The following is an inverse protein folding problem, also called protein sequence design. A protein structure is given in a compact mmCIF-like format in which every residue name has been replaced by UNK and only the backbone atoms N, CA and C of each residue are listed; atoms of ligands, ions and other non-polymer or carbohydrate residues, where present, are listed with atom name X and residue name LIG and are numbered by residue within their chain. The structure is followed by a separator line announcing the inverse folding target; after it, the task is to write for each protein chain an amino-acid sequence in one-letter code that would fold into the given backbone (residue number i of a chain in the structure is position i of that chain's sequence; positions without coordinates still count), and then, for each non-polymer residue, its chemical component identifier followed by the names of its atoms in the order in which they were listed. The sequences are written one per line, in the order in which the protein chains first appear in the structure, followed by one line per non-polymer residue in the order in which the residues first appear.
data_IF_974948841355
#
_entry.id   IF_974948841355
#
_cell.length_a   1.000
_cell.length_b   1.000
_cell.length_c   1.000
_cell.angle_alpha   90.00
_cell.angle_beta   90.00
_cell.angle_gamma   90.00
#
_symmetry.space_group_name_H-M   'P 1'
#
loop_
_entity.id
_entity.type
_entity.pdbx_description
1 polymer ?
#
# COMPACT_ATOMS: atom_id res chain seq x y z
N UNK A 1 -22.77 -18.15 11.08
CA UNK A 1 -21.06 -18.02 12.09
C UNK A 1 -20.07 -18.19 10.58
N UNK A 2 -19.97 -17.22 9.67
CA UNK A 2 -18.98 -17.01 8.71
C UNK A 2 -17.53 -17.24 9.06
N UNK A 3 -17.03 -17.97 8.09
CA UNK A 3 -15.86 -19.34 8.35
C UNK A 3 -14.22 -18.13 8.25
N UNK A 4 -14.01 -18.27 10.09
CA UNK A 4 -12.84 -17.91 10.63
C UNK A 4 -11.59 -18.11 9.77
N UNK A 5 -11.95 -19.28 8.90
CA UNK A 5 -10.64 -20.40 8.31
C UNK A 5 -10.22 -19.45 7.02
N UNK A 6 -11.13 -18.90 6.32
CA UNK A 6 -11.13 -18.44 4.89
C UNK A 6 -10.37 -17.14 5.29
N UNK A 7 -10.35 -16.32 6.15
CA UNK A 7 -10.11 -15.01 6.33
C UNK A 7 -8.45 -15.10 6.37
N UNK A 8 -7.88 -15.68 7.24
CA UNK A 8 -6.42 -16.31 6.90
C UNK A 8 -5.61 -16.64 5.58
N UNK A 9 -6.45 -17.03 4.43
CA UNK A 9 -6.08 -17.33 3.18
C UNK A 9 -5.48 -16.04 2.37
N UNK A 10 -6.30 -15.35 2.55
CA UNK A 10 -6.20 -13.71 1.54
C UNK A 10 -5.18 -13.04 2.32
N UNK A 11 -4.75 -12.78 3.19
CA UNK A 11 -3.92 -12.51 4.38
C UNK A 11 -2.75 -13.05 4.32
N UNK A 12 -2.51 -14.25 4.33
CA UNK A 12 -1.17 -14.71 4.30
C UNK A 12 -0.89 -15.27 2.78
N UNK A 13 -1.50 -15.19 1.61
CA UNK A 13 -1.65 -15.11 0.22
C UNK A 13 -0.69 -13.87 -0.43
N UNK A 14 -1.25 -12.76 0.42
CA UNK A 14 -0.79 -11.30 0.19
C UNK A 14 0.19 -11.25 0.74
N UNK A 15 0.94 -11.14 1.93
CA UNK A 15 2.06 -11.75 2.57
C UNK A 15 3.27 -12.31 1.96
N UNK A 16 2.74 -13.43 1.36
CA UNK A 16 3.99 -14.42 0.76
C UNK A 16 4.19 -13.75 -0.74
N UNK A 17 3.73 -12.77 -0.97
CA UNK A 17 4.81 -12.26 -2.03
C UNK A 17 5.24 -11.36 -1.71
N UNK A 18 5.42 -10.42 -0.46
CA UNK A 18 5.96 -9.63 0.01
C UNK A 18 8.06 -10.25 0.07
N UNK A 19 8.67 -10.15 -0.70
CA UNK A 19 10.25 -10.72 -0.45
C UNK A 19 10.47 -9.13 0.35
N UNK A 20 10.80 -9.41 1.57
CA UNK A 20 11.72 -8.46 2.54
C UNK A 20 13.03 -8.49 1.96
N UNK A 21 13.96 -8.11 1.21
CA UNK A 21 15.18 -8.42 1.33
C UNK A 21 15.72 -7.44 2.37
N UNK A 22 17.46 -7.82 2.19
CA UNK A 22 17.83 -7.63 3.52
C UNK A 22 18.47 -6.06 3.74
N UNK A 23 17.85 -5.12 2.49
CA UNK A 23 17.86 -4.08 2.98
C UNK A 23 16.80 -3.21 3.47
N UNK A 24 16.08 -3.74 4.27
CA UNK A 24 14.58 -3.37 4.42
C UNK A 24 15.22 -2.92 6.29
N UNK A 25 15.14 -1.47 6.37
CA UNK A 25 14.98 -1.26 8.09
C UNK A 25 13.54 -1.25 8.46
N UNK A 26 13.70 -0.93 9.68
CA UNK A 26 12.52 -0.91 10.73
C UNK A 26 11.25 0.02 10.38
N UNK A 27 12.10 0.86 10.34
CA UNK A 27 10.60 2.37 9.48
C UNK A 27 10.31 1.27 8.25
N UNK A 28 10.92 1.22 7.29
CA UNK A 28 10.25 0.43 5.70
C UNK A 28 8.95 -0.52 6.37
N UNK A 29 9.23 -1.67 7.10
CA UNK A 29 8.30 -2.55 7.65
C UNK A 29 7.11 -2.19 8.09
N UNK A 30 6.91 -1.07 8.74
CA UNK A 30 5.73 -0.37 9.55
C UNK A 30 5.11 0.61 8.38
N UNK A 31 5.91 1.01 7.31
CA UNK A 31 5.37 1.46 5.92
C UNK A 31 4.33 0.45 5.37
N UNK A 32 5.44 -0.52 4.96
CA UNK A 32 4.65 -1.91 3.99
C UNK A 32 3.28 -2.71 5.08
N UNK A 33 3.12 -2.93 6.44
CA UNK A 33 2.03 -3.34 7.35
C UNK A 33 0.91 -2.34 7.01
N UNK A 34 1.14 -1.12 6.90
CA UNK A 34 0.14 -0.11 6.83
C UNK A 34 -0.37 -0.54 5.46
N UNK A 35 0.20 -0.37 4.64
CA UNK A 35 -0.19 -0.49 3.11
C UNK A 35 -1.00 -1.93 2.85
N UNK A 36 -0.52 -2.99 3.94
CA UNK A 36 -0.96 -4.09 3.79
C UNK A 36 -2.61 -4.12 3.91
N UNK A 37 -2.25 -4.06 5.06
CA UNK A 37 -3.46 -3.94 6.39
C UNK A 37 -4.73 -2.98 5.59
N UNK A 38 -3.84 -2.24 5.23
CA UNK A 38 -5.12 -1.24 3.88
C UNK A 38 -5.43 -2.41 2.61
N UNK A 39 -4.66 -2.92 2.16
CA UNK A 39 -4.75 -3.91 0.86
C UNK A 39 -5.93 -4.85 1.24
N UNK A 40 -5.42 -5.80 2.60
CA UNK A 40 -6.34 -6.61 3.04
C UNK A 40 -7.80 -6.13 3.44
N UNK A 41 -7.69 -5.14 4.03
CA UNK A 41 -9.31 -4.73 4.96
C UNK A 41 -10.01 -4.12 3.85
N UNK A 42 -9.36 -3.45 2.77
CA UNK A 42 -10.47 -2.62 2.12
C UNK A 42 -10.15 -2.82 0.52
N UNK A 43 -9.76 -3.66 0.26
CA UNK A 43 -9.72 -4.19 -1.26
C UNK A 43 -9.76 -5.75 -1.29
N UNK A 44 -10.48 -6.48 -2.50
CA UNK A 44 -10.52 -7.17 -2.91
C UNK A 44 -9.38 -8.17 -3.88
N UNK A 45 -8.27 -7.56 -3.27
CA UNK A 45 -6.59 -7.68 -4.04
C UNK A 45 -5.67 -8.98 -3.75
N UNK A 46 -5.71 -9.90 -4.20
CA UNK A 46 -5.27 -11.24 -3.81
C UNK A 46 -3.42 -11.44 -4.08
N UNK A 47 -3.58 -10.07 -5.37
CA UNK A 47 -1.59 -10.40 -5.28
C UNK A 47 -1.36 -9.16 -5.79
N UNK A 48 -0.16 -8.62 -5.65
CA UNK A 48 0.38 -7.12 -5.95
C UNK A 48 0.50 -6.69 -7.12
N UNK A 49 0.93 -8.29 -7.61
CA UNK A 49 0.28 -8.10 -9.43
C UNK A 49 -0.91 -6.97 -10.02
N UNK A 50 -1.94 -7.36 -9.19
CA UNK A 50 -3.26 -7.07 -9.23
C UNK A 50 -3.48 -5.47 -8.74
N UNK A 51 -2.28 -5.03 -7.95
CA UNK A 51 -2.13 -3.37 -7.45
C UNK A 51 -2.39 -2.73 -8.67
N UNK A 52 -2.84 -1.64 -8.61
CA UNK A 52 -3.34 -0.37 -9.54
C UNK A 52 -2.82 0.97 -9.24
N UNK A 53 -2.47 2.02 -9.68
CA UNK A 53 -2.85 3.45 -8.53
C UNK A 53 -4.01 3.77 -8.35
N UNK A 54 -5.15 3.11 -8.64
CA UNK A 54 -6.54 3.79 -7.93
C UNK A 54 -6.38 3.20 -6.58
N UNK A 55 -5.73 1.77 -6.33
CA UNK A 55 -5.53 1.32 -4.62
C UNK A 55 -4.55 2.22 -3.83
N UNK A 56 -3.50 3.01 -4.35
CA UNK A 56 -2.72 3.35 -3.60
C UNK A 56 -3.39 4.77 -3.74
N UNK A 57 -4.21 5.54 -4.45
CA UNK A 57 -5.40 6.69 -4.26
C UNK A 57 -5.72 6.13 -2.95
N UNK A 58 -6.95 5.69 -3.40
CA UNK A 58 -7.99 4.95 -2.03
C UNK A 58 -6.92 4.99 -0.69
N UNK A 59 -5.78 4.26 -0.65
CA UNK A 59 -4.87 4.50 0.40
C UNK A 59 -4.88 5.59 1.26
N UNK A 60 -4.71 6.87 0.41
CA UNK A 60 -4.39 8.02 0.83
C UNK A 60 -5.92 8.74 1.35
N UNK A 61 -6.66 8.28 0.67
CA UNK A 61 -8.19 9.16 0.82
C UNK A 61 -8.71 8.06 1.63
N UNK A 62 -8.13 6.72 2.57
CA UNK A 62 -8.48 6.09 3.83
C UNK A 62 -8.15 6.92 4.95
N UNK A 63 -6.77 7.42 4.68
CA UNK A 63 -6.13 8.04 6.01
C UNK A 63 -6.11 9.41 5.98
N UNK A 64 -7.15 10.07 4.94
CA UNK A 64 -7.46 11.32 4.93
C UNK A 64 -8.84 11.15 5.95
N UNK A 65 -9.75 10.62 5.38
CA UNK A 65 -11.27 9.85 5.37
C UNK A 65 -10.96 10.22 7.09
N UNK A 66 -9.90 9.05 7.87
CA UNK A 66 -9.72 8.84 9.17
C UNK A 66 -8.57 10.19 10.07
N UNK A 67 -9.09 11.89 9.38
CA UNK A 67 -7.99 12.78 9.55
C UNK A 67 -6.92 12.86 9.97
N UNK A 68 -5.83 11.74 9.25
CA UNK A 68 -4.36 11.14 9.97
C UNK A 68 -4.33 11.18 11.20
N UNK A 69 -5.80 10.45 12.05
CA UNK A 69 -5.29 10.10 13.40
C UNK A 69 -4.25 9.15 13.91
N UNK A 70 -3.93 8.22 12.72
CA UNK A 70 -3.09 7.09 12.56
C UNK A 70 -1.23 7.59 12.22
N UNK A 71 -1.35 8.18 11.47
CA UNK A 71 -0.23 8.99 10.97
C UNK A 71 -0.60 9.99 9.79
N UNK A 72 0.77 10.85 10.00
CA UNK A 72 0.46 12.24 9.40
C UNK A 72 -0.08 11.79 7.64
N UNK A 73 -0.12 12.81 6.92
CA UNK A 73 0.12 13.04 5.23
C UNK A 73 1.21 12.64 5.01
N UNK A 74 2.73 13.01 5.41
CA UNK A 74 4.21 12.88 5.01
C UNK A 74 4.20 11.20 5.12
N UNK A 75 3.34 10.92 6.23
CA UNK A 75 3.99 9.40 6.29
C UNK A 75 2.76 8.36 5.21
N UNK A 76 1.79 8.71 5.20
CA UNK A 76 1.37 8.40 3.99
C UNK A 76 1.92 8.04 2.50
N UNK A 77 2.07 9.55 2.13
CA UNK A 77 3.08 9.76 1.14
C UNK A 77 4.46 9.07 1.27
N UNK A 78 4.70 8.75 2.15
CA UNK A 78 6.05 7.87 2.50
C UNK A 78 6.06 6.38 1.84
N UNK A 79 4.82 5.75 2.79
CA UNK A 79 4.08 4.76 2.80
C UNK A 79 4.48 4.05 0.70
N UNK A 80 3.14 5.16 0.30
CA UNK A 80 3.15 4.91 -1.30
C UNK A 80 4.48 4.99 -2.13
N UNK A 81 5.52 5.61 -1.66
CA UNK A 81 7.12 5.96 -2.53
C UNK A 81 7.67 4.86 -2.04
N UNK A 82 7.69 4.21 -0.94
CA UNK A 82 8.14 3.18 -0.34
C UNK A 82 7.88 1.90 -1.41
N UNK A 83 6.61 2.30 -1.29
CA UNK A 83 5.74 0.77 -2.22
C UNK A 83 6.08 0.89 -3.45
N UNK A 84 6.09 1.76 -3.81
CA UNK A 84 5.98 2.16 -5.66
C UNK A 84 7.42 1.77 -5.76
N UNK A 85 8.35 1.54 -5.20
CA UNK A 85 9.77 1.62 -5.35
C UNK A 85 10.34 0.20 -5.09
N UNK A 86 9.79 -0.52 -3.65
CA UNK A 86 9.01 -2.37 -3.28
C UNK A 86 8.94 -2.41 -4.91
N UNK A 87 8.32 -1.95 -5.80
CA UNK A 87 7.38 -2.81 -6.85
C UNK A 87 8.08 -2.55 -8.36
N UNK A 88 8.97 -1.57 -7.96
CA UNK A 88 10.20 -1.60 -9.47
C UNK A 88 10.93 -1.99 -9.33
N UNK A 89 11.31 -2.46 -8.09
CA UNK A 89 12.16 -3.28 -7.72
C UNK A 89 12.13 -4.81 -8.02
N UNK A 90 11.13 -4.81 -7.80
CA UNK A 90 10.56 -6.46 -8.17
C UNK A 90 9.51 -6.99 -9.24
N UNK A 91 10.14 -6.19 -10.11
CA UNK A 91 9.14 -6.06 -12.03
C UNK A 91 8.97 -7.16 -12.04
N UNK A 92 8.86 -8.48 -11.50
CA UNK A 92 8.26 -10.06 -11.66
C UNK A 92 6.47 -9.90 -11.00
N UNK A 93 6.52 -9.11 -10.15
CA UNK A 93 5.94 -8.58 -9.22
C UNK A 93 4.52 -7.97 -10.17
N UNK A 94 4.96 -6.80 -10.33
CA UNK A 94 4.33 -5.37 -10.28
C UNK A 94 5.04 -4.43 -11.21
N UNK A 95 5.36 -4.27 -12.69
CA UNK A 95 5.75 -2.86 -13.08
C UNK A 95 4.93 -1.56 -13.61
N UNK A 96 4.34 -1.69 -13.68
CA UNK A 96 3.19 -0.72 -14.17
C UNK A 96 2.36 0.01 -13.25
N UNK A 97 2.69 -0.06 -11.69
CA UNK A 97 2.34 0.85 -10.61
C UNK A 97 2.91 2.40 -10.46
N UNK A 98 2.58 2.89 -11.16
CA UNK A 98 3.17 4.48 -10.88
C UNK A 98 2.27 5.51 -10.82
N UNK A 99 2.16 6.25 -9.23
CA UNK A 99 1.88 7.54 -9.21
C UNK A 99 2.76 8.24 -8.88
N UNK A 100 2.12 9.64 -9.39
CA UNK A 100 3.30 10.97 -9.72
C UNK A 100 2.67 11.53 -8.50
N UNK A 101 3.65 11.29 -7.39
CA UNK A 101 3.12 12.10 -5.75
C UNK A 101 4.02 13.24 -5.57
N UNK A 102 4.72 13.96 -7.26
CA UNK A 102 4.99 15.05 -6.97
C UNK A 102 4.43 16.38 -6.55
N UNK A 103 5.23 17.53 -6.18
CA UNK A 103 4.27 18.95 -6.18
C UNK A 103 3.69 19.62 -7.34
N UNK A 104 3.76 18.82 -8.88
CA UNK A 104 3.01 19.23 -9.86
C UNK A 104 1.95 18.75 -9.89
N UNK A 105 1.79 17.63 -9.32
CA UNK A 105 0.04 17.46 -9.00
C UNK A 105 -0.68 18.38 -7.69
N UNK A 106 0.14 18.94 -6.73
CA UNK A 106 -0.45 19.26 -5.66
C UNK A 106 -1.83 19.81 -5.71
N UNK A 107 -2.43 20.32 -7.01
CA UNK A 107 -4.31 20.50 -7.34
C UNK A 107 -4.98 19.51 -6.65
N UNK A 108 -4.54 17.97 -6.86
CA UNK A 108 -4.81 16.91 -6.86
C UNK A 108 -4.76 16.47 -5.45
N UNK A 109 -3.87 16.52 -4.45
CA UNK A 109 -3.37 15.99 -3.31
C UNK A 109 -4.12 17.35 -2.56
N UNK A 110 -4.40 18.33 -3.04
CA UNK A 110 -5.12 19.51 -2.15
C UNK A 110 -6.44 19.09 -1.95
N UNK A 111 -7.01 18.36 -3.27
CA UNK A 111 -8.13 18.49 -3.95
C UNK A 111 -8.58 16.88 -2.79
N UNK A 112 -7.92 16.07 -2.69
CA UNK A 112 -7.97 14.47 -1.22
C UNK A 112 -8.30 15.20 -0.16
#
# INVERSE_FOLDING_TARGET
MLDVRRECSRYNLLLSQFTLDEDFNIASVKSFERIFNFLYEHTNIYYLGFVKEENLIQYLEYHRTNQFSDISFIEAIKDVKLFQKYLRNHKQINHHVHIDLSLKNSDQWINL
#
